data_IF_548171808419
#
_entry.id   IF_548171808419
#
_cell.length_a   1.000
_cell.length_b   1.000
_cell.length_c   1.000
_cell.angle_alpha   90.00
_cell.angle_beta   90.00
_cell.angle_gamma   90.00
#
_symmetry.space_group_name_H-M   'P 1'
#
loop_
_entity.id
_entity.type
_entity.pdbx_description
1 polymer ?
#
# COMPACT_ATOMS: atom_id res chain seq x y z
N UNK A 1 26.87 1.67 -12.16
CA UNK A 1 26.00 0.95 -11.04
C UNK A 1 24.67 0.99 -11.68
N UNK A 2 23.97 -0.03 -11.12
CA UNK A 2 22.46 -0.08 -11.43
C UNK A 2 21.73 1.24 -10.98
N UNK A 3 20.63 1.30 -11.88
CA UNK A 3 19.71 2.84 -11.13
C UNK A 3 19.02 2.07 -10.11
N UNK A 4 18.59 3.00 -9.33
CA UNK A 4 17.88 2.60 -8.11
C UNK A 4 17.01 1.49 -8.48
N UNK A 5 15.67 1.90 -9.34
CA UNK A 5 14.65 1.34 -9.96
C UNK A 5 15.15 -0.06 -10.54
N UNK A 6 16.24 -0.46 -10.74
CA UNK A 6 16.83 -1.30 -11.87
C UNK A 6 16.98 -2.45 -10.54
N UNK A 7 18.05 -1.88 -9.49
CA UNK A 7 18.08 -2.97 -8.12
C UNK A 7 16.69 -3.06 -7.50
N UNK A 8 15.96 -2.71 -7.02
CA UNK A 8 14.50 -2.86 -6.48
C UNK A 8 13.65 -4.14 -7.72
N UNK A 9 13.58 -3.82 -9.25
CA UNK A 9 13.40 -5.03 -9.43
C UNK A 9 14.14 -6.55 -9.49
N UNK A 10 15.51 -6.07 -9.37
CA UNK A 10 16.27 -7.38 -9.10
C UNK A 10 16.29 -7.97 -7.62
N UNK A 11 16.02 -7.15 -6.39
CA UNK A 11 16.26 -7.60 -5.22
C UNK A 11 14.96 -8.09 -5.26
N UNK A 12 13.61 -7.76 -5.09
CA UNK A 12 12.46 -8.43 -5.07
C UNK A 12 11.96 -9.41 -5.83
N UNK A 13 12.54 -9.80 -7.00
CA UNK A 13 12.46 -10.84 -7.77
C UNK A 13 12.58 -12.12 -7.44
N UNK A 14 13.81 -12.43 -5.98
CA UNK A 14 14.30 -13.13 -5.40
C UNK A 14 12.70 -13.92 -4.60
N UNK A 15 12.39 -12.78 -3.93
CA UNK A 15 11.65 -13.33 -2.65
C UNK A 15 9.47 -12.89 -2.66
N UNK A 16 9.82 -12.33 -4.07
CA UNK A 16 8.13 -12.07 -4.52
C UNK A 16 8.22 -12.14 -5.54
N UNK A 17 6.80 -12.74 -6.04
CA UNK A 17 5.97 -12.39 -7.34
C UNK A 17 5.68 -11.14 -7.71
N UNK A 18 7.03 -10.65 -9.01
CA UNK A 18 7.52 -9.42 -9.33
C UNK A 18 6.57 -9.15 -11.02
N UNK A 19 5.83 -7.93 -11.15
CA UNK A 19 5.08 -7.88 -12.27
C UNK A 19 5.87 -6.18 -12.60
N UNK A 20 6.57 -5.75 -14.11
CA UNK A 20 6.88 -4.81 -14.45
C UNK A 20 6.04 -4.27 -14.94
N UNK A 21 5.63 -2.97 -14.75
CA UNK A 21 4.77 -1.76 -14.83
C UNK A 21 5.32 -1.20 -16.68
N UNK A 22 4.44 -1.19 -17.26
CA UNK A 22 4.89 -0.14 -18.38
C UNK A 22 5.63 1.12 -18.01
N UNK A 23 5.44 1.64 -17.21
CA UNK A 23 5.60 2.91 -16.51
C UNK A 23 7.05 2.66 -15.75
N UNK A 24 7.40 1.82 -15.62
CA UNK A 24 8.57 1.43 -14.69
C UNK A 24 8.25 0.86 -13.39
N UNK A 25 7.12 0.96 -13.13
CA UNK A 25 6.31 0.83 -11.68
C UNK A 25 6.45 -1.34 -11.56
N UNK A 26 6.25 -1.08 -10.36
CA UNK A 26 6.48 -2.61 -9.90
C UNK A 26 5.04 -3.07 -9.01
N UNK A 27 4.53 -4.36 -9.69
CA UNK A 27 3.46 -4.63 -8.71
C UNK A 27 3.82 -5.83 -8.17
N UNK A 28 3.52 -6.07 -6.62
CA UNK A 28 3.94 -7.48 -6.07
C UNK A 28 2.83 -7.83 -4.97
N UNK A 29 2.93 -9.01 -5.11
CA UNK A 29 2.24 -9.63 -4.41
C UNK A 29 2.70 -10.27 -3.29
N UNK A 30 1.94 -9.92 -1.93
CA UNK A 30 2.57 -10.49 -0.59
C UNK A 30 1.28 -11.00 0.24
N UNK A 31 1.05 -11.84 0.58
CA UNK A 31 0.19 -12.23 2.01
C UNK A 31 -1.22 -12.57 1.72
N UNK A 32 -1.87 -11.96 0.32
CA UNK A 32 -3.09 -11.84 0.18
C UNK A 32 -3.11 -10.26 -0.24
N UNK A 33 -2.67 -9.32 -0.43
CA UNK A 33 -2.29 -8.09 -0.40
C UNK A 33 -1.53 -7.64 -1.54
N UNK A 34 -1.38 -6.80 -2.78
CA UNK A 34 -0.99 -5.95 -3.42
C UNK A 34 -0.49 -4.92 -3.27
N UNK A 35 0.66 -4.58 -3.99
CA UNK A 35 1.30 -3.10 -3.55
C UNK A 35 2.40 -2.99 -5.29
N UNK A 36 2.11 -1.49 -5.31
CA UNK A 36 2.77 -1.10 -6.23
C UNK A 36 3.83 -0.07 -5.00
N UNK A 37 5.03 -0.39 -6.45
CA UNK A 37 6.76 -0.06 -5.83
C UNK A 37 6.96 1.28 -6.99
N UNK A 38 7.59 2.43 -6.84
CA UNK A 38 8.36 2.99 -7.87
C UNK A 38 9.26 3.87 -6.99
N UNK A 39 10.87 4.25 -8.20
CA UNK A 39 11.13 4.98 -7.81
C UNK A 39 10.77 6.41 -8.33
N UNK A 40 11.21 7.42 -7.76
CA UNK A 40 10.55 8.83 -7.37
C UNK A 40 11.59 9.96 -7.25
N UNK A 41 12.40 10.47 -8.30
CA UNK A 41 13.28 11.45 -8.03
C UNK A 41 12.74 12.79 -7.73
N UNK A 42 12.52 13.42 -6.57
CA UNK A 42 12.25 14.76 -6.35
C UNK A 42 13.17 15.51 -5.87
N UNK A 43 14.38 15.65 -5.76
CA UNK A 43 15.63 16.68 -6.06
C UNK A 43 16.54 16.07 -6.40
N UNK A 44 17.62 16.54 -6.56
CA UNK A 44 18.95 15.70 -6.92
C UNK A 44 19.35 15.16 -5.58
N UNK A 45 19.91 14.22 -5.77
CA UNK A 45 20.21 13.58 -5.19
C UNK A 45 19.31 12.42 -4.06
N UNK A 46 18.83 13.02 -4.11
CA UNK A 46 16.90 12.01 -3.26
C UNK A 46 16.30 11.64 -3.87
N UNK A 47 16.44 9.90 -4.14
CA UNK A 47 15.25 9.13 -5.23
C UNK A 47 14.86 8.66 -3.88
N UNK A 48 14.05 8.91 -3.67
CA UNK A 48 12.65 7.71 -3.03
C UNK A 48 12.04 6.45 -3.69
N UNK A 49 12.20 5.37 -2.44
CA UNK A 49 11.20 4.47 -2.96
C UNK A 49 9.33 4.42 -2.52
N UNK A 50 8.90 5.07 -3.20
CA UNK A 50 7.44 4.86 -2.98
C UNK A 50 6.61 3.60 -2.83
N UNK A 51 6.03 2.99 -2.06
CA UNK A 51 5.31 1.57 -1.95
C UNK A 51 3.75 2.27 -1.51
N UNK A 52 3.00 1.89 -2.17
CA UNK A 52 1.55 1.62 -1.83
C UNK A 52 1.07 0.36 -1.81
N UNK A 53 0.32 0.07 -0.48
CA UNK A 53 -0.35 -1.35 -0.74
C UNK A 53 -1.48 -1.37 -0.27
N UNK A 54 -2.28 -1.61 -1.17
CA UNK A 54 -3.88 -2.16 -1.02
C UNK A 54 -4.40 -3.27 0.05
N UNK A 55 -4.79 -2.77 1.16
CA UNK A 55 -4.62 -3.61 2.58
C UNK A 55 -6.20 -4.73 2.40
N UNK A 56 -7.08 -3.92 1.85
CA UNK A 56 -8.50 -4.35 2.27
C UNK A 56 -9.05 -3.11 1.01
N UNK A 57 -10.21 -4.00 0.40
CA UNK A 57 -11.04 -3.55 -0.50
C UNK A 57 -12.17 -3.52 -0.09
N UNK A 58 -13.00 -2.66 -0.27
CA UNK A 58 -14.93 -2.68 -0.54
C UNK A 58 -14.97 -3.07 0.97
N UNK A 59 -14.55 -2.65 2.02
CA UNK A 59 -14.98 -3.21 3.12
C UNK A 59 -16.31 -2.01 3.61
N UNK A 60 -17.37 -2.48 4.01
CA UNK A 60 -18.44 -1.81 4.72
C UNK A 60 -18.03 -0.54 4.92
N UNK A 61 -18.08 0.48 5.07
CA UNK A 61 -17.90 1.46 5.92
C UNK A 61 -18.95 1.74 6.67
N UNK A 62 -18.25 1.39 8.10
CA UNK A 62 -18.80 1.33 9.66
C UNK A 62 -17.88 2.43 10.42
N UNK A 63 -18.30 2.94 11.63
CA UNK A 63 -17.80 3.31 12.00
C UNK A 63 -16.62 2.40 13.17
N UNK A 64 -17.02 1.67 13.07
CA UNK A 64 -16.13 0.59 13.81
C UNK A 64 -15.13 0.10 13.51
N UNK A 65 -15.24 0.02 11.54
CA UNK A 65 -13.84 -0.13 11.06
C UNK A 65 -13.38 1.32 10.94
N UNK A 66 -13.54 2.30 10.62
CA UNK A 66 -13.26 3.55 11.16
C UNK A 66 -12.23 3.50 12.45
N UNK A 67 -12.49 3.21 13.18
CA UNK A 67 -12.04 3.16 14.61
C UNK A 67 -10.97 2.13 14.82
N UNK A 68 -11.18 0.84 13.75
CA UNK A 68 -10.45 0.05 13.98
C UNK A 68 -8.65 0.58 13.08
N UNK A 69 -9.39 1.16 11.80
CA UNK A 69 -7.96 1.20 10.72
C UNK A 69 -7.27 3.01 11.72
N UNK A 70 -8.26 3.63 12.26
CA UNK A 70 -7.61 4.65 13.12
C UNK A 70 -6.24 4.27 14.06
N UNK A 71 -6.90 3.30 15.21
CA UNK A 71 -5.74 1.76 15.87
C UNK A 71 -4.96 1.62 14.91
N UNK A 72 -4.62 1.07 13.90
CA UNK A 72 -3.73 0.32 13.26
C UNK A 72 -2.73 1.52 12.56
N UNK A 73 -3.39 2.57 12.76
CA UNK A 73 -2.95 3.65 12.08
C UNK A 73 -1.67 3.76 12.89
N UNK A 74 -2.16 4.41 14.14
CA UNK A 74 -1.61 5.03 15.30
C UNK A 74 -0.20 3.55 16.00
N UNK A 75 -0.48 2.69 15.69
CA UNK A 75 0.14 1.40 15.98
C UNK A 75 1.50 1.21 15.13
N UNK A 76 1.24 1.85 13.91
CA UNK A 76 2.21 1.43 12.61
C UNK A 76 3.25 2.32 12.76
N UNK A 77 4.74 1.78 12.63
CA UNK A 77 5.97 2.39 12.23
C UNK A 77 6.37 2.34 10.52
N UNK A 78 5.75 1.62 10.23
CA UNK A 78 6.20 1.81 8.95
C UNK A 78 5.04 1.93 7.79
N UNK A 79 4.56 3.31 7.67
CA UNK A 79 3.83 4.00 6.76
C UNK A 79 2.74 4.69 7.79
N UNK A 80 1.81 5.35 6.30
CA UNK A 80 0.76 5.94 7.13
C UNK A 80 -0.82 5.21 6.32
N UNK A 81 -1.25 4.54 7.01
CA UNK A 81 -2.68 4.00 6.89
C UNK A 81 -4.01 4.70 6.83
N UNK A 82 -4.39 4.81 5.31
CA UNK A 82 -5.65 5.47 5.04
C UNK A 82 -6.60 4.63 4.87
N UNK A 83 -8.18 5.44 4.99
CA UNK A 83 -9.42 4.94 5.06
C UNK A 83 -9.79 5.99 3.45
N UNK A 84 -10.03 5.15 2.23
CA UNK A 84 -10.63 5.85 1.35
C UNK A 84 -11.66 5.23 1.06
N UNK A 85 -13.37 6.22 1.54
CA UNK A 85 -14.85 6.15 1.32
C UNK A 85 -14.61 5.94 -0.33
N UNK A 86 -15.90 4.73 -0.32
CA UNK A 86 -16.35 5.05 -1.56
C UNK A 86 -17.52 4.76 -1.62
N UNK A 87 -18.56 6.03 -2.22
CA UNK A 87 -20.19 6.19 -2.63
C UNK A 87 -20.23 5.27 -4.16
N UNK A 88 -20.70 4.53 -3.66
CA UNK A 88 -21.81 3.27 -4.82
C UNK A 88 -22.50 4.23 -5.89
N UNK A 89 -22.28 4.15 -7.25
CA UNK A 89 -22.95 4.76 -8.55
C UNK A 89 -24.23 4.47 -8.27
N UNK A 90 -24.78 3.47 -7.45
CA UNK A 90 -25.78 2.91 -7.28
C UNK A 90 -26.84 3.70 -6.70
N UNK A 91 -26.10 4.40 -5.68
CA UNK A 91 -26.76 4.97 -4.58
C UNK A 91 -26.86 6.36 -4.94
N UNK A 92 -26.24 7.00 -6.20
CA UNK A 92 -26.17 8.36 -6.52
C UNK A 92 -27.27 8.92 -7.02
N UNK A 93 -28.20 7.69 -7.81
CA UNK A 93 -29.02 7.39 -8.91
C UNK A 93 -30.44 7.08 -7.99
N UNK A 94 -30.39 6.97 -6.85
CA UNK A 94 -31.66 6.23 -6.24
C UNK A 94 -32.33 7.83 -5.34
N UNK A 95 -33.32 8.13 -5.52
CA UNK A 95 -33.78 9.28 -5.03
C UNK A 95 -34.82 9.02 -4.07
N UNK A 96 -34.59 7.90 -2.98
CA UNK A 96 -35.42 6.67 -2.14
C UNK A 96 -34.50 6.77 -0.87
N UNK A 97 -34.94 7.34 -0.09
CA UNK A 97 -34.76 7.72 1.82
C UNK A 97 -33.92 7.00 2.22
N UNK A 98 -32.98 5.91 1.57
CA UNK A 98 -32.48 4.48 2.55
C UNK A 98 -31.07 4.70 2.19
N UNK A 99 -30.14 4.92 2.88
CA UNK A 99 -29.07 4.98 2.38
C UNK A 99 -28.20 4.04 1.52
N UNK A 100 -27.64 4.99 0.68
CA UNK A 100 -26.07 4.44 0.07
C UNK A 100 -25.33 3.62 0.94
N UNK A 101 -25.15 2.13 0.83
CA UNK A 101 -24.13 1.52 0.74
C UNK A 101 -22.55 2.18 0.75
N UNK A 102 -21.94 2.71 1.73
CA UNK A 102 -20.71 3.13 1.57
C UNK A 102 -19.61 1.93 1.89
N UNK A 103 -18.90 1.73 0.79
CA UNK A 103 -17.94 0.96 1.23
C UNK A 103 -16.43 1.33 1.28
N UNK A 104 -15.18 1.21 1.83
CA UNK A 104 -13.94 2.11 1.84
C UNK A 104 -12.89 0.71 1.39
N UNK A 105 -11.94 1.77 0.93
CA UNK A 105 -10.39 0.76 0.86
C UNK A 105 -9.23 1.27 1.86
N UNK A 106 -8.87 0.29 2.74
CA UNK A 106 -7.67 0.23 2.68
C UNK A 106 -6.39 0.67 2.58
N UNK A 107 -5.53 1.53 2.44
CA UNK A 107 -4.03 1.65 1.74
C UNK A 107 -2.87 2.37 2.95
N UNK A 108 -2.23 1.70 3.15
CA UNK A 108 -1.05 1.37 3.78
C UNK A 108 -0.11 2.54 2.47
N UNK A 109 0.75 3.39 3.07
CA UNK A 109 1.42 4.25 2.14
C UNK A 109 2.90 4.62 2.84
N UNK A 110 4.14 4.19 2.34
CA UNK A 110 5.53 4.08 2.72
C UNK A 110 6.73 4.93 1.85
N UNK A 111 6.86 5.92 1.72
CA UNK A 111 7.82 6.92 1.33
C UNK A 111 9.23 7.05 1.70
N UNK A 112 10.31 6.35 1.50
CA UNK A 112 11.45 6.72 1.87
C UNK A 112 13.00 7.08 1.08
N UNK A 113 13.83 7.40 1.01
CA UNK A 113 15.33 7.31 0.44
C UNK A 113 15.83 5.88 0.51
N UNK A 114 15.86 5.12 -0.97
CA UNK A 114 16.41 4.01 -0.85
C UNK A 114 17.53 4.20 -1.89
N UNK A 115 18.50 5.05 -1.96
CA UNK A 115 19.39 5.40 -3.32
C UNK A 115 20.80 4.66 -1.96
N UNK A 116 20.69 5.02 -0.51
CA UNK A 116 21.76 4.57 0.10
C UNK A 116 21.87 3.73 0.73
N UNK A 117 20.43 3.21 0.99
CA UNK A 117 20.67 1.75 1.25
C UNK A 117 21.30 0.10 0.44
N UNK A 118 21.81 -0.36 0.96
CA UNK A 118 22.47 -1.32 0.42
C UNK A 118 21.34 -2.73 0.26
N UNK A 119 21.47 -3.71 -0.78
CA UNK A 119 20.51 -4.17 -1.18
C UNK A 119 19.50 -5.00 -0.11
N UNK A 120 20.16 -6.02 0.49
CA UNK A 120 19.70 -6.57 1.52
C UNK A 120 18.67 -5.99 3.11
N UNK A 121 19.30 -4.47 2.82
CA UNK A 121 18.20 -3.73 4.07
C UNK A 121 17.31 -3.19 3.35
N UNK A 122 17.58 -2.50 2.17
CA UNK A 122 16.20 -2.38 0.89
C UNK A 122 15.13 -3.41 1.07
N UNK A 123 15.58 -4.71 0.67
CA UNK A 123 14.63 -5.77 0.73
C UNK A 123 13.94 -5.88 1.87
N UNK A 124 14.70 -5.81 2.74
CA UNK A 124 14.10 -5.88 4.46
C UNK A 124 13.01 -5.05 4.51
N UNK A 125 13.56 -3.63 4.54
CA UNK A 125 12.29 -2.84 4.39
C UNK A 125 11.08 -2.67 3.95
N UNK A 126 11.64 -2.98 2.70
CA UNK A 126 10.34 -3.42 1.78
C UNK A 126 9.33 -4.63 2.04
N UNK A 127 9.67 -6.01 2.51
CA UNK A 127 9.52 -6.99 3.57
C UNK A 127 8.42 -6.24 4.65
N UNK A 128 9.15 -5.65 5.26
CA UNK A 128 8.88 -5.16 7.02
C UNK A 128 7.62 -4.35 6.74
N UNK A 129 7.51 -3.49 5.47
CA UNK A 129 5.89 -2.40 5.08
C UNK A 129 5.16 -3.54 4.83
N UNK A 130 5.35 -4.73 3.99
CA UNK A 130 4.82 -5.36 3.15
C UNK A 130 3.55 -6.28 4.42
N UNK A 131 4.45 -6.93 5.10
CA UNK A 131 3.93 -7.71 6.25
C UNK A 131 3.65 -7.13 7.79
N UNK A 132 3.41 -5.73 7.44
CA UNK A 132 2.86 -4.57 8.32
C UNK A 132 1.77 -4.69 7.48
N UNK A 133 1.01 -4.48 6.38
CA UNK A 133 -0.18 -4.26 5.80
C UNK A 133 -0.87 -5.09 5.83
N UNK A 134 -0.26 -7.11 5.47
CA UNK A 134 -0.16 -8.35 5.64
C UNK A 134 -0.90 -8.65 7.02
N UNK A 135 -0.69 -7.99 8.12
CA UNK A 135 -0.96 -8.41 9.15
C UNK A 135 -2.43 -7.43 9.82
N UNK A 136 -2.24 -5.80 9.16
CA UNK A 136 -3.26 -5.62 9.41
C UNK A 136 -4.56 -5.97 8.54
N UNK A 137 -4.33 -6.31 7.30
CA UNK A 137 -5.53 -7.17 6.20
C UNK A 137 -6.42 -8.24 7.50
N UNK A 138 -5.30 -8.72 7.79
CA UNK A 138 -5.76 -10.15 8.94
C UNK A 138 -6.38 -9.72 9.76
N UNK A 139 -5.90 -8.04 10.39
CA UNK A 139 -6.57 -8.21 12.15
C UNK A 139 -7.98 -7.39 11.44
N UNK A 140 -8.26 -6.75 10.42
CA UNK A 140 -8.99 -5.38 9.75
C UNK A 140 -10.10 -6.64 9.08
N UNK A 141 -10.24 -7.83 8.92
CA UNK A 141 -11.15 -8.98 7.85
C UNK A 141 -11.90 -9.89 8.94
N UNK A 142 -10.79 -10.10 10.39
CA UNK A 142 -11.40 -10.98 11.41
C UNK A 142 -12.46 -9.89 12.24
#
# INVERSE_FOLDING_TARGET
MPSLQQRLGEILRDVLHVEEEPDGGLTVHHDGTLASLQVVNIAEGLDLVSLTQVVVWDLPLTKRLSERVAKQAHDSNFGNVTLVEKVSDQAAQRNSGKGAAKTADVMLRYNFPGAALADDALRTLILLVLDTGAEMRRTLQA
#
